data_IF_616474527691
#
_entry.id   IF_616474527691
#
_cell.length_a   1.000
_cell.length_b   1.000
_cell.length_c   1.000
_cell.angle_alpha   90.00
_cell.angle_beta   90.00
_cell.angle_gamma   90.00
#
_symmetry.space_group_name_H-M   'P 1'
#
loop_
_entity.id
_entity.type
_entity.pdbx_description
1 polymer ?
#
# COMPACT_ATOMS: atom_id res chain seq x y z
N UNK A 1 -13.42 9.28 26.65
CA UNK A 1 -12.84 10.83 26.09
C UNK A 1 -13.59 10.37 24.24
N UNK A 2 -14.27 11.34 23.76
CA UNK A 2 -14.52 11.10 22.59
C UNK A 2 -13.68 11.73 21.88
N UNK A 3 -12.64 10.94 20.84
CA UNK A 3 -11.64 11.53 20.22
C UNK A 3 -12.45 12.38 18.77
N UNK A 4 -12.07 13.54 18.06
CA UNK A 4 -12.78 14.35 17.44
C UNK A 4 -12.41 13.74 16.62
N UNK A 5 -13.67 13.67 15.39
CA UNK A 5 -14.35 12.77 13.77
C UNK A 5 -12.45 13.34 13.30
N UNK A 6 -12.19 12.00 13.01
CA UNK A 6 -10.77 11.82 12.40
C UNK A 6 -11.00 12.97 11.16
N UNK A 7 -11.41 13.63 10.21
CA UNK A 7 -11.44 14.55 9.63
C UNK A 7 -11.42 15.64 9.71
N UNK A 8 -11.71 16.04 10.97
CA UNK A 8 -11.10 17.78 12.01
C UNK A 8 -9.99 17.82 11.82
N UNK A 9 -9.13 16.27 12.34
CA UNK A 9 -7.79 16.36 12.68
C UNK A 9 -6.84 16.48 11.79
N UNK A 10 -7.39 15.92 10.78
CA UNK A 10 -6.50 15.56 9.39
C UNK A 10 -6.27 16.77 8.56
N UNK A 11 -8.05 17.87 8.62
CA UNK A 11 -7.92 18.84 7.69
C UNK A 11 -7.02 19.72 8.44
N UNK A 12 -7.04 19.97 9.90
CA UNK A 12 -6.08 20.55 10.54
C UNK A 12 -4.30 20.65 10.45
N UNK A 13 -4.59 19.30 10.58
CA UNK A 13 -2.37 18.81 10.22
C UNK A 13 -2.46 19.05 8.80
N UNK A 14 -3.42 18.90 7.70
CA UNK A 14 -2.94 19.05 6.04
C UNK A 14 -3.66 19.99 5.79
N UNK A 15 -3.11 21.33 6.13
CA UNK A 15 -3.92 22.57 5.48
C UNK A 15 -3.83 22.85 3.87
N UNK A 16 -2.83 22.03 2.98
CA UNK A 16 -2.30 22.23 2.08
C UNK A 16 -2.63 20.71 1.57
N UNK A 17 -3.77 20.45 0.94
CA UNK A 17 -4.58 19.27 0.47
C UNK A 17 -3.48 18.18 -0.82
N UNK A 18 -2.49 18.91 -1.68
CA UNK A 18 -1.58 18.41 -2.55
C UNK A 18 -0.71 17.69 -1.34
N UNK A 19 -0.19 17.93 -0.63
CA UNK A 19 0.68 17.96 0.05
C UNK A 19 -0.21 16.02 0.74
N UNK A 20 -1.02 16.06 1.30
CA UNK A 20 -1.90 14.85 1.57
C UNK A 20 -1.86 14.37 0.48
N UNK A 21 -2.13 14.54 -0.82
CA UNK A 21 -2.40 13.56 -2.20
C UNK A 21 -0.95 13.04 -2.29
N UNK A 22 -0.16 14.13 -2.29
CA UNK A 22 1.73 13.46 -2.56
C UNK A 22 1.92 12.65 -1.89
N UNK A 23 1.91 12.51 -0.61
CA UNK A 23 2.30 11.62 0.43
C UNK A 23 1.25 10.14 0.57
N UNK A 24 -0.22 9.91 0.12
CA UNK A 24 -0.35 8.87 -0.29
C UNK A 24 -0.23 8.34 -1.43
N UNK A 25 0.50 9.43 -2.30
CA UNK A 25 1.15 8.61 -3.49
C UNK A 25 2.09 7.49 -3.12
N UNK A 26 3.19 8.01 -2.85
CA UNK A 26 4.50 8.19 -2.03
C UNK A 26 4.07 6.35 -1.49
N UNK A 27 3.16 6.74 -0.53
CA UNK A 27 2.84 5.44 0.63
C UNK A 27 2.14 4.60 -0.50
N UNK A 28 1.81 4.65 -1.54
CA UNK A 28 0.81 3.77 -2.41
C UNK A 28 2.09 3.25 -3.35
N UNK A 29 2.88 4.08 -3.94
CA UNK A 29 4.03 3.32 -4.46
C UNK A 29 5.05 2.01 -3.59
N UNK A 30 5.52 2.53 -2.21
CA UNK A 30 5.61 1.59 -1.41
C UNK A 30 5.35 0.21 -1.05
N UNK A 31 3.37 0.32 -1.29
CA UNK A 31 2.92 -0.53 -0.68
C UNK A 31 3.26 -1.58 -2.10
N UNK A 32 2.80 -0.92 -3.41
CA UNK A 32 2.90 -1.80 -4.93
C UNK A 32 3.84 -2.40 -5.17
N UNK A 33 4.97 -1.36 -4.34
CA UNK A 33 6.58 -2.19 -5.01
C UNK A 33 6.29 -2.26 -6.62
N UNK A 34 7.56 -2.67 -7.18
CA UNK A 34 7.82 -3.39 -8.48
C UNK A 34 6.70 -4.13 -8.77
N UNK A 35 5.64 -3.50 -9.50
CA UNK A 35 4.28 -4.14 -9.61
C UNK A 35 4.82 -4.80 -11.00
N UNK A 36 5.76 -4.64 -11.77
CA UNK A 36 6.54 -5.65 -12.66
C UNK A 36 6.90 -6.79 -12.95
N UNK A 37 7.36 -7.02 -12.17
CA UNK A 37 8.28 -7.98 -11.29
C UNK A 37 7.20 -9.33 -10.35
N UNK A 38 5.58 -8.90 -10.08
CA UNK A 38 5.11 -9.29 -9.05
C UNK A 38 3.58 -10.26 -9.45
N UNK A 39 2.98 -11.24 -8.96
CA UNK A 39 1.76 -11.51 -9.30
C UNK A 39 0.64 -11.11 -9.23
N UNK A 40 0.49 -9.95 -8.45
CA UNK A 40 -1.01 -8.83 -8.16
C UNK A 40 -0.42 -7.98 -6.65
N UNK A 41 -1.23 -7.77 -6.19
CA UNK A 41 -1.48 -7.43 -4.58
C UNK A 41 -1.44 -8.10 -4.00
N UNK A 42 -0.71 -8.00 -2.60
CA UNK A 42 -0.20 -8.53 -1.84
C UNK A 42 0.78 -9.88 -1.90
N UNK A 43 1.51 -9.89 -3.17
CA UNK A 43 2.24 -10.86 -3.62
C UNK A 43 3.58 -10.85 -2.85
N UNK A 44 4.13 -12.40 -1.96
CA UNK A 44 5.53 -11.87 -1.41
C UNK A 44 6.39 -12.25 -2.50
N UNK A 45 7.35 -11.26 -2.27
CA UNK A 45 8.89 -11.84 -2.94
C UNK A 45 9.64 -13.24 -1.48
N UNK A 46 9.84 -14.30 -1.84
CA UNK A 46 10.40 -15.15 -0.94
C UNK A 46 11.80 -15.07 -0.04
N UNK A 47 12.49 -14.50 -1.75
CA UNK A 47 13.69 -14.12 -1.33
C UNK A 47 14.02 -13.41 -0.43
N UNK A 48 13.21 -12.41 -0.67
CA UNK A 48 13.10 -10.85 0.61
C UNK A 48 12.88 -11.07 1.86
N UNK A 49 11.98 -12.08 1.95
CA UNK A 49 11.63 -12.45 3.33
C UNK A 49 12.69 -13.53 3.88
N UNK A 50 13.06 -13.94 3.34
CA UNK A 50 13.71 -14.82 3.65
C UNK A 50 15.05 -14.07 4.38
N UNK A 51 15.97 -13.42 3.20
CA UNK A 51 16.45 -12.16 3.52
C UNK A 51 16.30 -11.35 5.02
N UNK A 52 15.16 -11.02 5.06
CA UNK A 52 14.61 -10.50 6.41
C UNK A 52 15.05 -11.03 7.78
N UNK A 53 14.81 -12.47 7.43
CA UNK A 53 14.74 -13.31 8.56
C UNK A 53 15.89 -14.26 9.32
N UNK A 54 16.91 -14.22 7.90
CA UNK A 54 18.01 -14.03 8.36
C UNK A 54 19.17 -12.87 8.92
N UNK A 55 18.68 -11.88 8.33
CA UNK A 55 19.29 -10.53 8.74
C UNK A 55 18.51 -10.10 10.02
N UNK A 56 17.30 -10.46 10.65
CA UNK A 56 17.29 -10.39 12.15
C UNK A 56 17.83 -11.03 13.15
N UNK A 57 18.11 -12.99 12.31
CA UNK A 57 18.62 -13.60 12.98
C UNK A 57 20.35 -13.32 13.55
N UNK A 58 20.68 -12.78 12.61
CA UNK A 58 22.10 -12.42 12.53
C UNK A 58 22.11 -10.95 13.71
N UNK A 59 21.16 -10.09 13.99
CA UNK A 59 21.29 -9.33 14.86
C UNK A 59 20.60 -9.40 16.08
N UNK A 60 20.49 -11.06 16.11
CA UNK A 60 20.03 -11.54 17.70
C UNK A 60 18.57 -11.33 17.88
N UNK A 61 17.90 -10.83 17.52
CA UNK A 61 16.19 -10.84 17.33
C UNK A 61 15.66 -12.19 17.10
N UNK A 62 15.64 -12.99 16.46
CA UNK A 62 16.00 -14.32 16.72
C UNK A 62 17.00 -14.88 17.12
N UNK A 63 16.29 -16.45 17.99
CA UNK A 63 17.15 -17.47 18.18
C UNK A 63 16.88 -18.36 17.59
N UNK A 64 16.30 -18.63 16.59
CA UNK A 64 16.33 -19.83 15.29
C UNK A 64 16.58 -18.99 14.39
N UNK A 65 16.64 -20.43 13.04
CA UNK A 65 16.41 -20.53 12.04
C UNK A 65 15.09 -20.33 11.61
N UNK A 66 14.12 -19.62 10.59
CA UNK A 66 13.00 -19.70 10.04
C UNK A 66 13.23 -19.45 9.11
N UNK A 67 12.27 -20.76 8.00
CA UNK A 67 11.69 -20.46 6.47
C UNK A 67 11.05 -19.59 6.11
N UNK A 68 11.36 -18.61 5.47
CA UNK A 68 10.02 -18.12 5.04
C UNK A 68 9.09 -18.64 4.75
N UNK A 69 9.12 -20.03 3.38
CA UNK A 69 8.70 -20.81 3.24
C UNK A 69 7.25 -21.51 4.30
N UNK A 70 7.78 -21.55 5.65
CA UNK A 70 6.77 -21.71 6.45
C UNK A 70 6.03 -21.07 6.87
N UNK A 71 6.04 -19.91 6.88
CA UNK A 71 5.19 -18.71 7.33
C UNK A 71 4.69 -17.74 6.22
N UNK A 72 5.12 -17.86 5.50
CA UNK A 72 4.60 -17.26 3.96
C UNK A 72 4.41 -17.77 3.04
N UNK A 73 2.76 -17.06 2.68
CA UNK A 73 2.29 -18.17 1.45
C UNK A 73 1.71 -16.96 0.48
N UNK A 74 2.23 -17.66 -1.06
CA UNK A 74 1.17 -17.04 -2.08
C UNK A 74 -0.15 -17.41 -2.54
N UNK A 75 -0.39 -18.74 -2.09
CA UNK A 75 -1.31 -19.45 -2.30
C UNK A 75 -2.92 -19.32 -2.42
N UNK A 76 -3.24 -18.03 -1.85
CA UNK A 76 -4.16 -16.93 -2.52
C UNK A 76 -4.23 -16.09 -3.26
N UNK A 77 -2.83 -15.59 -3.32
CA UNK A 77 -2.68 -14.25 -4.04
C UNK A 77 -3.37 -14.34 -5.41
N UNK A 78 -3.53 -15.46 -6.02
CA UNK A 78 -4.10 -15.09 -7.21
C UNK A 78 -5.62 -15.19 -7.71
N UNK A 79 -5.95 -15.92 -6.32
CA UNK A 79 -7.82 -15.53 -6.24
C UNK A 79 -8.16 -14.28 -5.74
N UNK A 80 -7.14 -13.84 -5.43
CA UNK A 80 -7.54 -12.67 -4.41
C UNK A 80 -7.41 -11.55 -5.12
N UNK A 81 -6.79 -11.38 -6.43
CA UNK A 81 -6.93 -10.61 -7.60
C UNK A 81 -7.26 -10.82 -8.88
N UNK A 82 -8.01 -12.05 -9.06
CA UNK A 82 -9.34 -12.24 -9.63
C UNK A 82 -10.43 -11.35 -9.77
N UNK A 83 -10.69 -10.32 -8.83
CA UNK A 83 -11.60 -9.89 -9.03
C UNK A 83 -11.95 -8.77 -10.35
N UNK A 84 -12.91 -8.17 -10.48
CA UNK A 84 -13.92 -7.10 -11.64
C UNK A 84 -12.60 -5.82 -11.66
N UNK A 85 -11.35 -5.96 -12.26
CA UNK A 85 -10.10 -4.87 -12.03
C UNK A 85 -11.24 -3.94 -13.09
N UNK A 86 -11.65 -3.70 -14.10
CA UNK A 86 -12.59 -2.60 -15.10
C UNK A 86 -13.68 -2.09 -14.30
N UNK A 87 -14.26 -3.27 -13.38
CA UNK A 87 -15.29 -2.36 -12.33
C UNK A 87 -14.80 -1.57 -11.27
N UNK A 88 -13.72 -1.85 -10.82
CA UNK A 88 -13.06 -1.21 -9.56
C UNK A 88 -12.63 -0.02 -10.61
N UNK A 89 -11.82 -0.02 -11.52
CA UNK A 89 -11.55 1.50 -12.14
C UNK A 89 -12.39 2.00 -12.63
N UNK A 90 -13.91 1.39 -12.73
CA UNK A 90 -15.48 2.47 -13.41
C UNK A 90 -15.69 2.97 -12.29
N UNK A 91 -15.69 2.16 -10.56
CA UNK A 91 -16.06 2.99 -9.78
C UNK A 91 -15.31 3.70 -9.25
N UNK A 92 -13.95 3.88 -9.49
CA UNK A 92 -12.77 5.02 -8.96
C UNK A 92 -12.72 6.17 -9.78
N UNK A 93 -12.93 5.95 -11.03
CA UNK A 93 -12.97 6.90 -11.99
C UNK A 93 -14.49 7.71 -11.78
N UNK A 94 -15.36 7.06 -11.31
CA UNK A 94 -17.23 7.79 -11.36
C UNK A 94 -17.11 8.76 -9.90
N UNK A 95 -16.22 8.09 -8.82
CA UNK A 95 -16.25 8.43 -7.36
C UNK A 95 -16.05 10.44 -7.93
N UNK A 96 -17.24 10.96 -7.46
CA UNK A 96 -17.41 12.31 -6.67
C UNK A 96 -16.30 12.72 -5.77
N UNK A 97 -15.23 13.50 -5.56
CA UNK A 97 -14.34 14.10 -5.04
C UNK A 97 -15.16 15.27 -4.36
N UNK A 98 -14.39 15.69 -2.85
CA UNK A 98 -15.19 17.03 -2.44
C UNK A 98 -14.21 18.10 -2.85
N UNK A 99 -14.94 19.40 -3.12
CA UNK A 99 -14.48 20.45 -3.72
C UNK A 99 -12.73 20.81 -3.40
N UNK A 100 -12.65 20.76 -2.23
CA UNK A 100 -11.34 20.55 -1.67
C UNK A 100 -10.54 19.72 -2.56
N UNK A 101 -10.61 18.76 -2.80
CA UNK A 101 -9.63 17.78 -3.39
C UNK A 101 -9.54 17.80 -5.05
N UNK A 102 -10.87 18.21 -5.91
CA UNK A 102 -10.98 18.07 -7.06
C UNK A 102 -10.48 19.41 -7.76
N UNK A 103 -9.81 20.05 -6.57
CA UNK A 103 -8.71 21.18 -7.27
C UNK A 103 -7.38 20.65 -6.83
N UNK A 104 -6.83 19.55 -6.72
CA UNK A 104 -5.51 19.27 -6.29
C UNK A 104 -5.28 18.39 -7.88
N UNK A 105 -4.11 19.10 -8.36
CA UNK A 105 -3.11 18.57 -9.50
C UNK A 105 -3.24 16.38 -8.73
N UNK A 106 -3.22 15.58 -9.87
CA UNK A 106 -2.20 14.33 -9.84
C UNK A 106 -1.21 14.59 -9.80
N UNK A 107 -0.26 14.01 -8.51
CA UNK A 107 1.08 13.73 -8.80
C UNK A 107 1.47 13.43 -10.13
N UNK A 108 2.95 14.17 -10.43
CA UNK A 108 3.66 13.36 -11.48
C UNK A 108 4.28 12.09 -11.33
N UNK A 109 3.68 10.86 -12.17
CA UNK A 109 3.92 9.69 -11.98
C UNK A 109 2.92 8.89 -11.18
N UNK A 110 1.98 9.53 -10.86
CA UNK A 110 1.31 8.97 -10.10
C UNK A 110 0.25 7.55 -11.26
N UNK A 111 0.47 6.25 -10.28
CA UNK A 111 -0.29 5.12 -11.14
C UNK A 111 0.64 4.19 -12.24
N UNK A 112 1.80 4.71 -12.92
CA UNK A 112 2.58 4.39 -13.75
C UNK A 112 3.16 2.85 -12.69
#
# INVERSE_FOLDING_TARGET
>A
MNAPEISDALNATFEDKAVAVESMWQNAEIFRGDFASREGWGWHDMASWQLFLDTIKEIGQLTKDISAEEIVKNDYVAGANDFDKEKVRADAEAFELSPEYEEVAVPEGAGL
#
